data_IF_615501222509
#
_entry.id   IF_615501222509
#
_cell.length_a   1.000
_cell.length_b   1.000
_cell.length_c   1.000
_cell.angle_alpha   90.00
_cell.angle_beta   90.00
_cell.angle_gamma   90.00
#
_symmetry.space_group_name_H-M   'P 1'
#
loop_
_entity.id
_entity.type
_entity.pdbx_description
1 polymer ?
#
# COMPACT_ATOMS: atom_id res chain seq x y z
N UNK A 1 18.41 -3.61 -20.32
CA UNK A 1 19.59 -3.19 -19.88
C UNK A 1 19.15 -4.59 -18.75
N UNK A 2 20.75 -5.51 -19.37
CA UNK A 2 20.56 -6.95 -17.99
C UNK A 2 21.72 -6.16 -16.86
N UNK A 3 20.97 -6.09 -15.66
CA UNK A 3 21.67 -5.86 -14.21
C UNK A 3 21.59 -7.27 -13.69
N UNK A 4 22.78 -7.18 -13.24
CA UNK A 4 23.25 -8.70 -11.97
C UNK A 4 22.90 -7.94 -10.59
N UNK A 5 22.30 -8.51 -9.42
CA UNK A 5 22.11 -8.13 -8.38
C UNK A 5 23.57 -8.25 -7.62
N UNK A 6 24.46 -9.37 -8.15
CA UNK A 6 25.85 -9.91 -7.53
C UNK A 6 26.49 -10.01 -8.49
N UNK A 7 27.31 -9.23 -9.31
CA UNK A 7 28.40 -9.29 -10.25
C UNK A 7 29.14 -9.83 -9.68
N UNK A 8 29.67 -10.21 -8.69
CA UNK A 8 30.98 -10.51 -8.21
C UNK A 8 30.74 -11.96 -8.60
N UNK A 9 29.67 -12.82 -8.54
CA UNK A 9 29.52 -14.03 -8.83
C UNK A 9 29.80 -14.66 -9.82
N UNK A 10 29.71 -13.54 -11.54
CA UNK A 10 30.32 -13.66 -12.51
C UNK A 10 31.72 -14.17 -12.31
N UNK A 11 32.79 -13.35 -11.59
CA UNK A 11 34.03 -14.47 -11.46
C UNK A 11 33.86 -16.05 -11.35
N UNK A 12 33.14 -16.32 -10.49
CA UNK A 12 32.64 -17.88 -10.38
C UNK A 12 32.46 -18.59 -11.58
N UNK A 13 31.82 -17.68 -12.93
CA UNK A 13 32.08 -18.62 -14.31
C UNK A 13 34.02 -19.36 -14.56
N UNK A 14 34.58 -18.38 -13.85
CA UNK A 14 36.00 -18.56 -14.48
C UNK A 14 36.11 -20.45 -14.10
N UNK A 15 35.61 -20.44 -13.03
CA UNK A 15 35.46 -22.20 -12.39
C UNK A 15 34.91 -23.15 -13.69
N UNK A 16 34.67 -22.68 -14.32
CA UNK A 16 34.32 -23.50 -15.64
C UNK A 16 35.48 -23.81 -16.43
N UNK A 17 36.43 -23.24 -16.12
CA UNK A 17 37.54 -23.42 -17.13
C UNK A 17 38.41 -24.39 -16.68
N UNK A 18 37.97 -24.99 -15.47
CA UNK A 18 38.79 -26.35 -14.69
C UNK A 18 38.30 -28.00 -15.84
N UNK A 19 36.50 -27.81 -15.78
CA UNK A 19 36.73 -29.10 -16.67
C UNK A 19 36.95 -28.70 -18.15
N UNK A 20 37.61 -27.73 -18.25
CA UNK A 20 38.12 -27.52 -20.16
C UNK A 20 39.70 -27.86 -19.97
N UNK A 21 40.41 -27.64 -18.56
CA UNK A 21 41.90 -27.77 -18.94
C UNK A 21 41.75 -29.19 -18.41
N UNK A 22 41.22 -29.38 -17.55
CA UNK A 22 40.87 -30.97 -17.08
C UNK A 22 41.00 -32.00 -18.31
N UNK A 23 40.20 -31.62 -19.44
CA UNK A 23 39.71 -32.34 -20.73
C UNK A 23 41.17 -32.39 -21.52
N UNK A 24 41.16 -31.11 -21.72
CA UNK A 24 42.45 -30.81 -22.30
C UNK A 24 43.69 -31.46 -21.81
N UNK A 25 43.70 -31.85 -20.60
CA UNK A 25 45.00 -32.55 -19.69
C UNK A 25 44.65 -34.05 -19.70
N UNK A 26 43.96 -34.82 -19.84
CA UNK A 26 43.14 -36.06 -19.71
C UNK A 26 43.79 -36.68 -21.80
N UNK A 27 44.56 -35.70 -22.66
CA UNK A 27 44.90 -36.75 -23.80
C UNK A 27 45.51 -38.31 -23.45
N UNK A 28 44.76 -38.42 -23.44
CA UNK A 28 45.62 -39.99 -23.59
C UNK A 28 47.04 -40.72 -24.07
N UNK A 29 48.09 -40.64 -23.94
CA UNK A 29 49.07 -40.73 -25.01
C UNK A 29 48.84 -42.11 -25.08
N UNK A 30 48.33 -42.75 -26.36
CA UNK A 30 48.41 -43.94 -27.12
C UNK A 30 49.80 -44.35 -27.39
N UNK A 31 50.29 -46.05 -26.96
CA UNK A 31 51.01 -46.03 -26.68
C UNK A 31 50.65 -47.75 -28.11
N UNK A 32 51.59 -47.14 -29.22
CA UNK A 32 51.07 -47.92 -30.40
C UNK A 32 52.09 -49.32 -30.37
N UNK A 33 51.01 -50.25 -29.99
CA UNK A 33 51.43 -51.65 -29.99
C UNK A 33 51.49 -52.03 -31.27
N UNK A 34 52.19 -52.44 -32.48
CA UNK A 34 52.05 -53.30 -33.61
C UNK A 34 52.07 -54.39 -33.38
N UNK A 35 50.93 -55.29 -33.54
CA UNK A 35 50.27 -56.56 -34.16
C UNK A 35 49.87 -56.60 -35.60
N UNK A 36 50.33 -57.86 -36.04
CA UNK A 36 50.51 -58.39 -38.06
C UNK A 36 48.58 -58.34 -38.17
N UNK A 37 48.13 -59.00 -37.10
CA UNK A 37 46.80 -59.63 -37.44
C UNK A 37 45.38 -58.55 -37.26
N UNK A 38 45.56 -57.37 -37.34
CA UNK A 38 44.40 -56.27 -37.02
C UNK A 38 43.46 -55.82 -37.80
N UNK A 39 43.67 -56.62 -38.78
CA UNK A 39 42.99 -55.92 -40.08
C UNK A 39 41.27 -55.97 -39.72
N UNK A 40 40.70 -56.93 -39.40
CA UNK A 40 39.23 -56.86 -39.06
C UNK A 40 39.14 -56.21 -37.67
N UNK A 41 39.91 -56.37 -36.57
CA UNK A 41 39.53 -55.45 -35.48
C UNK A 41 39.27 -54.04 -35.81
N UNK A 42 39.98 -53.68 -37.03
CA UNK A 42 39.87 -52.01 -37.44
C UNK A 42 38.68 -51.34 -37.87
N UNK A 43 37.50 -52.33 -38.05
CA UNK A 43 36.84 -51.62 -38.35
C UNK A 43 35.66 -51.64 -37.33
N UNK A 44 35.70 -52.55 -36.01
CA UNK A 44 34.94 -52.44 -35.08
C UNK A 44 35.10 -51.22 -34.39
N UNK A 45 36.65 -50.88 -33.96
CA UNK A 45 36.84 -49.93 -33.49
C UNK A 45 36.67 -48.59 -33.80
N UNK A 46 36.19 -48.13 -34.86
CA UNK A 46 35.69 -47.36 -35.56
C UNK A 46 34.79 -46.69 -35.04
N UNK A 47 34.33 -47.70 -35.54
CA UNK A 47 32.29 -47.18 -34.71
C UNK A 47 32.46 -47.11 -33.43
N UNK A 48 33.25 -47.95 -32.37
CA UNK A 48 33.05 -47.68 -30.94
C UNK A 48 33.89 -46.47 -30.42
N UNK A 49 34.57 -46.32 -31.33
CA UNK A 49 35.53 -44.61 -30.39
C UNK A 49 34.87 -43.61 -31.00
N UNK A 50 34.11 -43.20 -31.82
CA UNK A 50 33.29 -42.26 -32.59
C UNK A 50 31.89 -42.56 -31.34
N UNK A 51 31.57 -42.82 -30.88
CA UNK A 51 30.56 -43.36 -29.20
C UNK A 51 30.99 -42.80 -28.38
N UNK A 52 32.27 -42.89 -27.99
CA UNK A 52 33.19 -43.01 -26.92
C UNK A 52 33.29 -41.51 -26.66
N UNK A 53 33.72 -40.94 -27.91
CA UNK A 53 33.93 -39.18 -28.14
C UNK A 53 33.34 -38.67 -28.22
N UNK A 54 31.77 -39.04 -28.39
CA UNK A 54 30.47 -38.41 -28.13
C UNK A 54 30.14 -38.31 -26.94
N UNK A 55 30.27 -39.36 -26.05
CA UNK A 55 29.63 -39.67 -24.56
C UNK A 55 30.48 -38.76 -23.31
N UNK A 56 32.48 -38.70 -24.07
CA UNK A 56 32.73 -37.93 -22.94
C UNK A 56 32.83 -36.20 -23.53
N UNK A 57 32.53 -36.13 -24.95
CA UNK A 57 32.41 -34.78 -25.38
C UNK A 57 30.83 -33.85 -24.66
N UNK A 58 29.69 -35.00 -24.37
CA UNK A 58 28.67 -34.47 -23.77
C UNK A 58 28.54 -34.57 -22.18
N UNK A 59 29.33 -35.53 -21.84
CA UNK A 59 29.94 -35.27 -20.26
C UNK A 59 30.66 -34.44 -20.11
N UNK A 60 31.87 -33.36 -20.63
CA UNK A 60 32.22 -32.17 -20.65
C UNK A 60 31.34 -31.26 -20.68
N UNK A 61 29.91 -31.16 -21.80
CA UNK A 61 29.61 -29.96 -21.90
C UNK A 61 28.38 -29.97 -20.86
N UNK A 62 27.83 -30.93 -20.23
CA UNK A 62 27.06 -31.05 -19.03
C UNK A 62 27.85 -30.27 -17.93
N UNK A 63 28.83 -30.66 -17.83
CA UNK A 63 29.89 -30.53 -16.24
C UNK A 63 30.21 -28.72 -16.91
N UNK A 64 30.71 -28.06 -17.65
CA UNK A 64 30.48 -27.09 -18.12
C UNK A 64 29.73 -26.07 -17.85
N UNK A 65 28.49 -26.70 -18.30
CA UNK A 65 26.81 -25.91 -18.32
C UNK A 65 25.94 -25.90 -17.03
N UNK A 66 27.00 -27.14 -16.23
CA UNK A 66 26.82 -27.13 -14.74
C UNK A 66 27.20 -25.91 -14.01
N UNK A 67 28.50 -25.54 -14.14
CA UNK A 67 29.60 -24.76 -13.61
C UNK A 67 28.78 -23.56 -14.01
N UNK A 68 28.29 -23.25 -15.20
CA UNK A 68 27.96 -21.90 -15.85
C UNK A 68 26.66 -21.36 -15.01
N UNK A 69 25.37 -22.73 -15.07
CA UNK A 69 23.97 -22.39 -14.77
C UNK A 69 24.15 -21.84 -13.24
N UNK A 70 25.31 -22.71 -12.65
CA UNK A 70 25.28 -22.45 -11.19
C UNK A 70 25.79 -21.20 -11.14
N UNK A 71 27.00 -20.53 -11.29
CA UNK A 71 27.25 -19.28 -11.55
C UNK A 71 26.42 -17.95 -11.64
N UNK A 72 25.63 -18.57 -12.89
CA UNK A 72 24.29 -17.47 -13.35
C UNK A 72 23.42 -17.44 -12.13
N UNK A 73 23.35 -18.38 -11.19
CA UNK A 73 21.92 -18.52 -10.41
C UNK A 73 21.99 -17.59 -9.23
N UNK A 74 23.68 -17.78 -8.97
CA UNK A 74 24.16 -17.31 -7.69
C UNK A 74 24.21 -15.26 -8.06
N UNK A 75 24.59 -15.15 -9.57
CA UNK A 75 24.47 -13.59 -9.72
C UNK A 75 23.30 -13.25 -9.73
N UNK A 76 22.14 -13.86 -9.70
CA UNK A 76 20.76 -13.57 -9.73
C UNK A 76 20.43 -12.51 -10.85
N UNK A 77 20.74 -12.32 -12.37
CA UNK A 77 20.21 -12.03 -13.35
C UNK A 77 18.63 -11.32 -13.39
N UNK A 78 18.79 -9.93 -13.08
CA UNK A 78 17.26 -9.15 -13.07
C UNK A 78 17.34 -8.64 -14.60
N UNK A 79 16.33 -9.17 -15.31
CA UNK A 79 15.50 -8.82 -16.56
C UNK A 79 14.82 -7.45 -16.31
N UNK A 80 15.15 -6.47 -16.50
CA UNK A 80 14.20 -5.51 -16.91
C UNK A 80 13.63 -5.44 -18.13
N UNK A 81 12.22 -5.96 -17.95
CA UNK A 81 11.59 -6.54 -18.99
C UNK A 81 11.44 -5.73 -20.25
N UNK A 82 11.69 -4.37 -20.35
CA UNK A 82 11.43 -3.84 -21.46
C UNK A 82 12.20 -4.51 -22.90
N UNK A 83 13.13 -4.89 -22.93
CA UNK A 83 13.58 -5.60 -23.94
C UNK A 83 13.07 -7.08 -24.38
N UNK A 84 11.87 -8.01 -23.17
CA UNK A 84 11.16 -9.07 -23.93
C UNK A 84 10.15 -8.90 -23.40
N UNK A 85 9.37 -7.73 -23.43
CA UNK A 85 7.87 -7.23 -23.25
C UNK A 85 6.84 -7.60 -24.70
N UNK A 86 7.94 -8.02 -25.26
CA UNK A 86 6.50 -8.77 -26.39
C UNK A 86 6.34 -9.71 -26.56
N UNK A 87 7.37 -10.84 -25.75
CA UNK A 87 7.18 -12.31 -25.65
C UNK A 87 5.87 -12.99 -24.44
N UNK A 88 6.13 -11.92 -23.33
CA UNK A 88 5.51 -12.09 -21.74
C UNK A 88 4.30 -10.91 -21.79
N UNK A 89 3.32 -11.01 -22.40
CA UNK A 89 2.45 -10.08 -22.66
C UNK A 89 2.35 -9.97 -21.11
N UNK A 90 2.50 -8.94 -20.27
CA UNK A 90 1.91 -9.41 -18.83
C UNK A 90 0.53 -8.91 -19.00
N UNK A 91 -0.51 -9.89 -18.60
CA UNK A 91 -1.67 -9.67 -18.22
C UNK A 91 -2.40 -7.89 -18.08
N UNK A 92 -2.97 -7.53 -19.14
CA UNK A 92 -3.26 -6.06 -18.40
C UNK A 92 -4.16 -6.22 -17.30
N UNK A 93 -3.72 -5.45 -16.59
CA UNK A 93 -4.45 -5.08 -15.21
C UNK A 93 -5.52 -3.59 -14.96
N UNK A 94 -6.35 -3.96 -14.41
CA UNK A 94 -7.02 -2.86 -14.03
C UNK A 94 -7.35 -2.73 -12.42
N UNK A 95 -7.03 -0.97 -12.25
CA UNK A 95 -6.32 -0.83 -10.90
C UNK A 95 -7.05 0.08 -10.41
N UNK A 96 -7.71 0.17 -9.11
CA UNK A 96 -8.43 1.33 -8.75
C UNK A 96 -7.55 1.63 -7.46
N UNK A 97 -7.47 2.75 -7.58
CA UNK A 97 -6.29 3.53 -6.45
C UNK A 97 -7.67 4.22 -5.14
N UNK A 98 -7.57 3.81 -3.93
CA UNK A 98 -8.18 3.98 -3.35
C UNK A 98 -7.34 5.35 -2.05
N UNK A 99 -7.58 6.64 -2.14
CA UNK A 99 -6.70 7.15 -0.99
C UNK A 99 -7.78 7.80 0.61
N UNK A 100 -7.14 7.45 1.35
CA UNK A 100 -7.56 7.95 2.59
C UNK A 100 -7.58 9.34 2.69
N UNK A 101 -8.71 9.98 2.72
CA UNK A 101 -8.59 11.75 3.15
C UNK A 101 -8.90 12.47 4.65
N UNK A 102 -8.78 11.47 5.14
CA UNK A 102 -9.39 11.30 6.67
C UNK A 102 -8.20 12.68 7.50
N UNK A 103 -8.94 13.75 8.49
CA UNK A 103 -7.97 14.57 8.83
C UNK A 103 -6.64 14.07 9.44
N UNK A 104 -6.40 12.74 10.14
CA UNK A 104 -5.26 12.22 10.47
C UNK A 104 -4.29 11.98 9.86
N UNK A 105 -4.37 12.23 8.08
CA UNK A 105 -3.71 12.36 6.78
C UNK A 105 -2.47 13.21 7.22
N UNK A 106 -3.26 14.33 7.74
CA UNK A 106 -2.53 15.98 8.27
C UNK A 106 -1.13 15.70 8.75
N UNK A 107 -1.08 14.39 9.69
CA UNK A 107 -0.55 13.93 11.05
C UNK A 107 1.53 14.76 9.93
N UNK A 108 1.76 15.07 10.75
CA UNK A 108 3.46 16.01 10.14
C UNK A 108 4.73 14.90 10.82
N UNK A 109 5.30 14.41 10.02
CA UNK A 109 6.40 13.07 9.85
C UNK A 109 7.71 14.32 9.54
N UNK A 110 7.98 15.26 9.87
CA UNK A 110 9.03 16.43 9.84
C UNK A 110 8.41 16.98 8.62
N UNK A 111 9.15 17.23 7.50
CA UNK A 111 8.94 18.28 6.56
C UNK A 111 7.89 17.94 6.06
N UNK A 112 7.53 16.49 5.46
CA UNK A 112 6.07 16.50 4.60
C UNK A 112 5.23 15.55 5.35
N UNK A 113 3.86 15.64 5.17
CA UNK A 113 2.46 15.40 6.12
C UNK A 113 2.49 13.42 5.45
N UNK A 114 1.72 12.60 6.02
CA UNK A 114 1.50 11.42 5.47
C UNK A 114 0.41 11.52 4.32
N UNK A 115 -0.58 13.00 4.16
CA UNK A 115 -0.87 13.05 2.94
C UNK A 115 -0.14 13.54 1.81
N UNK A 116 1.01 14.16 1.49
CA UNK A 116 2.26 14.59 0.93
C UNK A 116 2.42 13.26 -0.01
N UNK A 117 2.93 12.00 0.95
CA UNK A 117 3.75 10.67 1.36
C UNK A 117 2.13 9.94 0.08
N UNK A 118 1.47 10.29 1.24
CA UNK A 118 0.37 8.97 0.06
C UNK A 118 -0.48 9.64 -1.44
N UNK A 119 -0.09 11.07 -1.70
CA UNK A 119 -0.10 11.63 -3.09
C UNK A 119 0.64 11.34 -3.68
N UNK A 120 2.03 11.02 -3.39
CA UNK A 120 3.48 10.78 -3.82
C UNK A 120 3.38 9.26 -4.40
N UNK A 121 2.87 8.50 -3.08
CA UNK A 121 2.75 6.96 -3.07
C UNK A 121 1.66 6.49 -4.45
N UNK A 122 0.93 7.35 -4.30
CA UNK A 122 -0.31 7.16 -5.39
C UNK A 122 0.53 7.74 -7.04
N UNK A 123 0.95 8.97 -6.92
CA UNK A 123 1.13 9.13 -8.16
C UNK A 123 2.24 8.32 -9.09
N UNK A 124 3.33 7.70 -7.80
CA UNK A 124 4.69 6.30 -8.23
C UNK A 124 3.47 5.09 -8.57
N UNK A 125 2.74 4.85 -8.57
CA UNK A 125 1.71 3.63 -8.62
C UNK A 125 1.06 3.96 -10.09
N UNK A 126 0.80 5.26 -10.47
CA UNK A 126 0.27 5.01 -11.78
C UNK A 126 1.53 5.60 -12.67
N UNK A 127 2.09 6.15 -12.05
CA UNK A 127 3.64 5.83 -13.18
C UNK A 127 4.26 4.30 -13.60
N UNK A 128 3.94 3.64 -12.75
CA UNK A 128 4.62 1.85 -12.81
C UNK A 128 3.85 1.52 -13.29
N UNK A 129 2.42 2.10 -14.01
CA UNK A 129 1.51 1.24 -14.51
C UNK A 129 2.08 0.88 -16.26
N UNK A 130 1.74 0.14 -16.96
CA UNK A 130 2.12 -0.58 -18.55
C UNK A 130 1.32 -0.06 -19.02
N UNK A 131 1.76 0.08 -20.58
CA UNK A 131 0.97 0.72 -21.34
C UNK A 131 -0.53 -0.51 -21.82
N UNK A 132 -1.61 -0.10 -21.83
CA UNK A 132 -2.79 -0.81 -21.91
C UNK A 132 -3.34 -0.69 -20.21
N UNK A 133 -2.76 -0.67 -19.25
CA UNK A 133 -2.94 -0.97 -18.28
C UNK A 133 -4.19 0.38 -17.58
N UNK A 134 -5.32 0.18 -17.46
CA UNK A 134 -6.23 1.29 -16.55
C UNK A 134 -6.22 1.48 -15.37
N UNK A 135 -6.62 2.86 -15.13
CA UNK A 135 -7.19 3.71 -13.70
C UNK A 135 -8.10 3.94 -12.88
N UNK A 136 -9.15 3.82 -12.12
CA UNK A 136 -10.00 4.81 -11.78
C UNK A 136 -8.93 5.16 -10.68
N UNK A 137 -9.58 6.19 -9.76
CA UNK A 137 -9.32 6.64 -8.25
C UNK A 137 -10.27 7.28 -7.38
N UNK A 138 -10.49 7.13 -6.15
CA UNK A 138 -11.14 7.17 -5.37
C UNK A 138 -10.40 8.12 -4.01
N UNK A 139 -11.31 9.06 -3.48
CA UNK A 139 -11.37 9.35 -2.15
C UNK A 139 -12.02 9.38 -1.15
N UNK A 140 -11.51 8.47 -0.14
CA UNK A 140 -12.73 8.14 0.94
C UNK A 140 -12.18 9.42 2.23
N UNK A 141 -13.66 10.28 2.25
CA UNK A 141 -13.88 10.97 3.41
C UNK A 141 -14.76 10.52 3.78
N UNK A 142 -15.39 11.19 4.87
CA UNK A 142 -17.12 10.88 5.36
C UNK A 142 -17.58 9.70 4.54
N UNK A 143 -17.84 10.50 2.92
CA UNK A 143 -18.27 10.35 2.04
C UNK A 143 -17.65 9.62 1.14
N UNK A 144 -17.84 8.59 -0.11
CA UNK A 144 -16.89 8.08 -1.03
C UNK A 144 -16.76 9.32 -2.12
N UNK A 145 -15.86 9.66 -2.07
CA UNK A 145 -15.58 10.74 -3.46
C UNK A 145 -14.91 10.24 -4.73
N UNK A 146 -15.84 10.17 -6.38
CA UNK A 146 -15.10 9.06 -7.01
C UNK A 146 -14.10 10.80 -7.34
N UNK A 147 -12.99 10.54 -8.43
CA UNK A 147 -12.05 11.43 -8.05
C UNK A 147 -12.18 11.12 -10.75
N UNK A 148 -11.83 9.53 -10.14
CA UNK A 148 -12.03 9.35 -11.64
C UNK A 148 -12.73 7.95 -11.70
N UNK A 149 -14.27 7.76 -11.98
CA UNK A 149 -14.78 6.79 -11.53
C UNK A 149 -14.80 5.92 -12.24
N UNK A 150 -14.37 5.94 -13.52
CA UNK A 150 -14.10 5.04 -15.07
C UNK A 150 -12.62 4.65 -15.05
N UNK A 151 -12.79 3.73 -15.57
CA UNK A 151 -10.86 3.14 -15.79
C UNK A 151 -10.72 3.95 -17.37
N UNK A 152 -9.46 4.32 -16.84
CA UNK A 152 -8.74 4.74 -17.75
C UNK A 152 -7.42 5.04 -18.08
N UNK A 153 -7.13 4.77 -19.15
CA UNK A 153 -5.80 4.30 -19.28
C UNK A 153 -4.78 5.29 -19.62
N UNK A 154 -5.54 7.11 -19.54
CA UNK A 154 -4.30 8.00 -19.61
C UNK A 154 -3.88 8.50 -18.38
N UNK A 155 -2.92 8.04 -18.14
CA UNK A 155 -1.99 7.93 -16.89
C UNK A 155 -1.51 9.58 -16.64
N UNK A 156 -1.48 9.99 -17.61
CA UNK A 156 -0.87 11.82 -17.48
C UNK A 156 -2.51 12.44 -16.61
N UNK A 157 -3.64 12.09 -17.63
CA UNK A 157 -4.67 12.58 -16.79
C UNK A 157 -4.93 12.14 -15.46
N UNK A 158 -4.73 11.03 -14.91
CA UNK A 158 -5.65 10.61 -13.49
C UNK A 158 -4.13 10.86 -12.65
N UNK A 159 -2.91 11.37 -12.61
CA UNK A 159 -2.11 11.60 -12.07
C UNK A 159 -2.22 13.39 -11.73
N UNK A 160 -2.48 13.77 -12.50
CA UNK A 160 -3.03 15.39 -12.44
C UNK A 160 -4.18 15.62 -11.63
N UNK A 161 -5.37 14.64 -11.67
CA UNK A 161 -6.08 14.34 -10.53
C UNK A 161 -5.58 14.03 -9.13
N UNK A 162 -4.58 13.07 -9.19
CA UNK A 162 -4.39 12.94 -7.91
C UNK A 162 -3.68 14.58 -6.79
N UNK A 163 -3.02 15.57 -7.86
CA UNK A 163 -2.67 16.33 -7.42
C UNK A 163 -3.80 17.42 -7.15
N UNK A 164 -4.86 17.05 -7.80
CA UNK A 164 -6.04 18.47 -7.46
C UNK A 164 -6.74 17.71 -6.17
N UNK A 165 -6.66 16.43 -5.23
CA UNK A 165 -7.29 16.25 -3.95
C UNK A 165 -6.61 17.12 -2.75
N UNK A 166 -7.62 17.60 -1.83
CA UNK A 166 -7.48 18.06 -0.27
C UNK A 166 -7.70 17.73 0.36
N UNK A 167 -6.86 17.51 1.53
CA UNK A 167 -7.48 16.51 2.64
C UNK A 167 -8.67 17.01 3.57
N UNK A 168 -9.33 15.95 3.55
CA UNK A 168 -10.19 16.12 4.39
C UNK A 168 -10.41 16.76 6.06
N UNK A 169 -11.24 17.25 6.28
CA UNK A 169 -11.55 17.52 7.86
C UNK A 169 -12.26 16.90 8.96
N UNK A 170 -12.91 15.98 8.13
CA UNK A 170 -13.39 14.78 8.87
C UNK A 170 -12.85 13.70 8.93
N UNK A 171 -13.10 11.99 9.49
CA UNK A 171 -12.91 10.57 9.32
C UNK A 171 -12.96 10.29 7.96
N UNK A 172 -12.79 9.48 7.60
CA UNK A 172 -13.13 8.41 6.24
C UNK A 172 -13.53 7.35 6.85
N UNK A 173 -14.48 6.84 5.95
CA UNK A 173 -14.90 5.11 5.76
C UNK A 173 -14.13 4.84 4.32
N UNK A 174 -13.37 3.69 4.55
CA UNK A 174 -12.81 2.81 3.71
C UNK A 174 -13.56 1.42 3.26
N UNK A 175 -14.75 1.24 4.05
CA UNK A 175 -15.01 0.25 3.07
C UNK A 175 -16.32 0.56 2.11
N UNK A 176 -16.83 1.76 1.70
CA UNK A 176 -17.48 2.51 1.13
C UNK A 176 -16.74 2.59 0.08
N UNK A 177 -15.66 3.17 0.23
CA UNK A 177 -14.83 3.33 -0.84
C UNK A 177 -14.61 2.23 -1.70
N UNK A 178 -14.14 1.01 -1.07
CA UNK A 178 -13.72 -0.25 -1.51
C UNK A 178 -14.46 -1.03 -2.72
N UNK A 179 -15.74 -0.41 -1.90
CA UNK A 179 -16.97 -1.18 -2.53
C UNK A 179 -17.40 -0.40 -4.10
N UNK A 180 -17.41 0.61 -4.15
CA UNK A 180 -17.13 1.60 -5.11
C UNK A 180 -16.42 1.45 -6.55
N UNK A 181 -14.59 1.48 -5.75
CA UNK A 181 -13.64 1.09 -6.71
C UNK A 181 -14.07 -0.32 -7.15
N UNK A 182 -14.51 -1.23 -6.53
CA UNK A 182 -14.93 -3.13 -6.63
C UNK A 182 -15.80 -2.75 -7.89
N UNK A 183 -16.79 -2.23 -7.33
CA UNK A 183 -17.93 -1.83 -8.68
C UNK A 183 -17.47 -1.39 -9.93
N UNK A 184 -16.37 -0.13 -10.14
CA UNK A 184 -16.10 0.32 -10.90
C UNK A 184 -15.01 -0.98 -12.13
N UNK A 185 -14.22 -1.52 -10.92
CA UNK A 185 -13.39 -2.64 -11.36
C UNK A 185 -14.17 -3.92 -12.50
N UNK A 186 -15.70 -4.39 -11.90
CA UNK A 186 -16.28 -5.24 -12.13
C UNK A 186 -17.58 -4.54 -13.55
N UNK A 187 -17.82 -3.30 -13.71
CA UNK A 187 -18.67 -2.81 -14.48
C UNK A 187 -18.61 -3.60 -15.73
N UNK A 188 -17.26 -3.95 -16.81
CA UNK A 188 -16.85 -4.70 -17.68
C UNK A 188 -16.51 -5.84 -17.37
N UNK A 189 -16.71 -7.14 -17.96
CA UNK A 189 -16.73 -8.60 -17.72
C UNK A 189 -15.54 -8.66 -18.73
N UNK A 190 -14.56 -8.03 -18.17
CA UNK A 190 -13.25 -8.03 -19.03
C UNK A 190 -11.89 -9.59 -18.43
N UNK A 191 -11.30 -10.11 -18.69
CA UNK A 191 -10.62 -11.21 -18.47
C UNK A 191 -8.98 -10.23 -17.79
N UNK A 192 -9.31 -9.48 -17.51
CA UNK A 192 -8.13 -8.89 -16.78
C UNK A 192 -7.85 -9.14 -15.10
N UNK A 193 -6.43 -8.68 -14.90
CA UNK A 193 -6.06 -8.88 -13.00
C UNK A 193 -6.66 -7.42 -12.73
N UNK A 194 -7.04 -7.59 -11.15
CA UNK A 194 -7.73 -6.30 -10.79
C UNK A 194 -7.13 -6.40 -9.59
N UNK A 195 -6.76 -4.79 -9.43
CA UNK A 195 -5.21 -4.42 -8.71
C UNK A 195 -6.55 -3.19 -7.23
N UNK A 196 -6.61 -3.36 -6.20
CA UNK A 196 -6.99 -2.42 -5.30
C UNK A 196 -6.27 -1.75 -4.42
N UNK A 197 -5.72 -0.60 -4.49
CA UNK A 197 -4.42 -0.27 -3.63
C UNK A 197 -4.96 1.07 -2.66
N UNK A 198 -4.85 0.67 -1.52
CA UNK A 198 -5.67 1.32 -0.44
C UNK A 198 -4.12 2.24 0.39
N UNK A 199 -4.24 3.56 -0.17
CA UNK A 199 -3.73 3.99 0.92
C UNK A 199 -3.82 4.85 1.75
N UNK A 200 -3.41 4.90 3.19
CA UNK A 200 -3.88 4.88 4.49
C UNK A 200 -3.00 5.28 5.55
N UNK A 201 -3.29 6.03 6.43
CA UNK A 201 -2.56 6.01 7.68
C UNK A 201 -2.82 5.43 8.92
N UNK A 202 -3.64 4.06 8.59
CA UNK A 202 -3.91 2.69 9.14
C UNK A 202 -4.51 2.61 10.54
N UNK A 203 -5.60 4.02 10.55
CA UNK A 203 -6.32 4.44 11.84
C UNK A 203 -7.23 3.34 11.74
N UNK A 204 -7.56 2.38 13.21
CA UNK A 204 -9.00 1.68 13.33
C UNK A 204 -10.18 1.92 12.49
N UNK A 205 -10.51 3.15 13.21
CA UNK A 205 -12.06 4.03 12.92
C UNK A 205 -11.77 4.06 11.16
N UNK A 206 -11.35 4.04 10.37
CA UNK A 206 -11.20 4.30 8.84
C UNK A 206 -11.93 2.87 8.51
N UNK A 207 -11.43 1.53 8.91
CA UNK A 207 -11.60 0.46 9.04
C UNK A 207 -13.36 -0.15 9.32
N UNK A 208 -13.67 0.90 9.84
CA UNK A 208 -14.96 0.46 10.53
C UNK A 208 -16.20 0.09 9.02
N UNK A 209 -16.98 -1.07 9.27
CA UNK A 209 -17.33 -1.65 8.09
C UNK A 209 -17.06 -2.96 7.69
N UNK A 210 -15.71 -3.68 7.64
CA UNK A 210 -15.20 -4.71 7.25
C UNK A 210 -15.21 -5.67 7.80
N UNK A 211 -16.20 -5.95 8.84
CA UNK A 211 -16.70 -6.85 9.71
C UNK A 211 -16.55 -6.91 11.18
N UNK A 212 -16.80 -5.88 11.89
CA UNK A 212 -16.67 -6.09 13.20
C UNK A 212 -18.05 -6.66 13.57
N UNK A 213 -17.97 -7.73 13.87
CA UNK A 213 -19.68 -8.17 14.55
C UNK A 213 -19.35 -8.02 15.90
N UNK A 214 -19.27 -6.66 16.38
CA UNK A 214 -19.44 -5.60 17.59
C UNK A 214 -20.68 -4.95 17.47
N UNK A 215 -21.50 -5.84 17.69
CA UNK A 215 -23.54 -5.33 17.75
C UNK A 215 -23.86 -4.45 18.89
N UNK A 216 -22.90 -4.29 19.29
CA UNK A 216 -22.64 -3.17 21.13
C UNK A 216 -22.51 -1.87 20.42
N UNK A 217 -21.47 -1.45 19.32
CA UNK A 217 -21.08 -0.17 19.16
C UNK A 217 -22.56 0.65 18.58
N UNK A 218 -22.95 2.22 19.32
CA UNK A 218 -24.17 2.75 19.48
C UNK A 218 -23.63 3.47 18.05
N UNK A 219 -24.67 3.24 16.79
CA UNK A 219 -24.16 4.27 15.85
C UNK A 219 -24.24 4.93 16.00
N UNK A 220 -22.63 5.78 15.11
CA UNK A 220 -22.32 7.32 14.85
C UNK A 220 -23.67 8.30 14.78
N UNK A 221 -24.04 9.10 15.47
CA UNK A 221 -25.01 10.22 15.26
C UNK A 221 -24.66 10.79 13.68
N UNK A 222 -25.83 10.99 13.14
CA UNK A 222 -26.01 10.85 12.23
C UNK A 222 -25.67 11.95 11.82
N UNK A 223 -24.73 12.82 10.95
CA UNK A 223 -24.67 14.17 10.28
C UNK A 223 -25.90 14.55 9.80
N UNK A 224 -26.26 15.68 10.25
CA UNK A 224 -27.21 16.71 9.92
C UNK A 224 -27.05 17.21 8.26
N UNK A 225 -27.62 16.73 7.16
CA UNK A 225 -27.12 17.22 5.96
C UNK A 225 -26.89 18.59 5.74
N UNK A 226 -26.51 19.37 5.78
CA UNK A 226 -26.85 20.57 5.30
C UNK A 226 -26.08 20.73 3.42
N UNK A 227 -26.61 20.97 2.46
CA UNK A 227 -26.64 21.31 1.01
C UNK A 227 -25.77 20.61 0.43
N UNK A 228 -26.28 19.87 -0.25
CA UNK A 228 -25.77 19.56 -2.25
C UNK A 228 -24.89 18.49 -2.63
N UNK A 229 -24.46 17.57 -1.99
CA UNK A 229 -23.86 16.54 -2.80
C UNK A 229 -24.96 15.89 -2.91
N UNK A 230 -24.64 15.44 -4.13
CA UNK A 230 -25.67 14.16 -4.69
C UNK A 230 -25.34 12.88 -3.86
N UNK A 231 -26.12 12.20 -2.86
CA UNK A 231 -25.92 10.78 -2.95
C UNK A 231 -26.09 10.18 -3.93
N UNK A 232 -24.88 9.23 -4.16
CA UNK A 232 -25.04 7.97 -4.46
C UNK A 232 -25.61 6.95 -3.83
N UNK A 233 -26.98 7.85 -3.88
CA UNK A 233 -28.17 6.34 -3.38
C UNK A 233 -28.16 5.11 -4.25
N UNK A 234 -27.69 4.04 -4.35
CA UNK A 234 -28.36 3.00 -4.95
C UNK A 234 -29.73 3.10 -4.86
N UNK A 235 -30.57 3.06 -4.98
CA UNK A 235 -32.30 2.70 -4.85
C UNK A 235 -33.36 1.90 -3.72
N UNK A 236 -31.67 1.19 -3.01
CA UNK A 236 -32.30 0.58 -1.81
C UNK A 236 -31.35 0.50 -0.63
N UNK A 237 -31.74 1.34 0.09
CA UNK A 237 -31.17 2.17 1.51
C UNK A 237 -30.60 0.90 2.42
N UNK A 238 -30.07 -0.22 1.77
CA UNK A 238 -29.28 -1.19 2.39
C UNK A 238 -27.93 -1.05 2.24
N UNK A 239 -27.18 -0.71 2.95
CA UNK A 239 -25.66 -0.90 3.44
C UNK A 239 -25.26 -2.02 3.14
N UNK A 240 -25.27 -2.32 1.85
CA UNK A 240 -24.03 -3.80 1.53
C UNK A 240 -23.20 -3.23 2.50
N UNK A 241 -23.10 -4.66 3.67
CA UNK A 241 -22.26 -4.80 4.66
C UNK A 241 -20.93 -5.53 3.66
N UNK A 242 -19.91 -5.04 3.71
CA UNK A 242 -18.81 -6.11 3.24
C UNK A 242 -18.80 -7.16 3.46
N UNK A 243 -19.20 -8.17 2.61
CA UNK A 243 -18.88 -9.81 2.16
C UNK A 243 -17.71 -10.11 1.69
N UNK A 244 -16.67 -10.91 2.27
CA UNK A 244 -15.50 -11.11 1.49
C UNK A 244 -15.82 -12.46 0.48
N UNK A 245 -16.98 -12.70 0.81
CA UNK A 245 -17.01 -14.31 -0.36
C UNK A 245 -17.52 -13.36 -1.41
N UNK A 246 -17.92 -12.80 -1.49
CA UNK A 246 -18.66 -12.00 -3.09
C UNK A 246 -18.15 -11.32 -4.08
N UNK A 247 -16.30 -11.34 -3.35
CA UNK A 247 -14.88 -10.90 -4.22
C UNK A 247 -14.51 -11.68 -5.01
N UNK A 248 -14.65 -11.56 -5.94
CA UNK A 248 -13.69 -12.40 -7.02
C UNK A 248 -12.54 -12.70 -6.78
N UNK A 249 -11.97 -13.88 -6.68
CA UNK A 249 -10.50 -14.62 -6.47
C UNK A 249 -9.08 -13.87 -6.92
N UNK A 250 -9.76 -13.38 -8.04
CA UNK A 250 -8.57 -12.86 -9.19
C UNK A 250 -8.37 -10.99 -8.60
N UNK A 251 -9.34 -10.87 -7.82
CA UNK A 251 -8.74 -9.21 -6.99
C UNK A 251 -7.91 -9.45 -6.21
N UNK A 252 -6.85 -8.49 -6.37
CA UNK A 252 -5.66 -8.56 -5.42
C UNK A 252 -5.78 -7.40 -4.72
N UNK A 253 -5.44 -6.95 -3.40
CA UNK A 253 -5.73 -5.61 -2.48
C UNK A 253 -3.90 -5.50 -1.95
N UNK A 254 -3.90 -4.53 -2.19
CA UNK A 254 -2.77 -3.93 -1.60
C UNK A 254 -2.86 -2.86 -0.63
N UNK A 255 -2.43 -3.01 0.59
CA UNK A 255 -2.70 -1.92 1.56
C UNK A 255 -1.26 -1.43 1.78
N UNK A 256 -1.13 0.01 1.82
CA UNK A 256 -0.21 0.78 1.80
C UNK A 256 -0.63 2.07 3.23
N UNK A 257 0.41 1.55 4.15
CA UNK A 257 0.30 2.27 5.33
C UNK A 257 1.38 3.05 5.92
N UNK A 258 0.95 4.78 5.91
CA UNK A 258 1.88 5.51 5.81
C UNK A 258 1.98 5.95 7.34
N UNK A 259 0.98 5.54 7.87
CA UNK A 259 1.54 6.52 9.02
C UNK A 259 2.67 6.13 10.09
N UNK A 260 3.18 7.00 11.38
CA UNK A 260 3.94 6.56 12.04
C UNK A 260 3.64 5.45 13.04
N UNK A 261 4.43 4.65 13.30
CA UNK A 261 4.29 2.98 14.33
C UNK A 261 3.76 3.01 15.68
N UNK A 262 3.72 4.21 16.24
CA UNK A 262 3.34 4.82 17.16
C UNK A 262 3.22 6.35 17.19
N UNK A 263 2.36 6.86 17.04
CA UNK A 263 2.24 8.74 16.62
C UNK A 263 1.51 9.23 17.63
N UNK A 264 2.51 10.52 18.63
CA UNK A 264 1.90 10.42 19.49
C UNK A 264 1.02 11.73 19.21
N UNK A 265 -0.44 11.56 20.10
CA UNK A 265 -1.50 12.37 19.32
C UNK A 265 -2.27 12.44 20.81
N UNK A 266 -2.95 13.42 20.94
CA UNK A 266 -3.99 14.11 22.01
C UNK A 266 -4.98 14.48 21.47
N UNK A 267 -6.12 13.72 22.01
CA UNK A 267 -8.04 13.75 21.13
C UNK A 267 -8.79 14.15 22.62
N UNK A 268 -9.05 15.09 22.49
CA UNK A 268 -10.58 15.37 22.80
C UNK A 268 -11.34 14.14 23.00
N UNK A 269 -12.07 13.22 23.68
CA UNK A 269 -12.78 11.77 23.19
C UNK A 269 -14.02 12.07 24.02
N UNK A 270 -14.35 13.59 24.91
CA UNK A 270 -16.02 13.87 24.93
C UNK A 270 -15.76 15.12 25.67
N UNK A 271 -16.87 15.96 25.96
CA UNK A 271 -17.27 17.40 26.09
C UNK A 271 -18.54 17.63 26.92
N UNK A 272 -18.98 17.76 27.78
CA UNK A 272 -19.84 17.88 28.64
C UNK A 272 -20.20 18.97 29.58
N UNK A 273 -21.36 19.67 29.02
CA UNK A 273 -21.23 21.23 29.76
C UNK A 273 -22.18 21.22 31.58
N UNK A 274 -21.80 21.59 32.38
CA UNK A 274 -22.30 21.32 33.52
C UNK A 274 -23.21 22.53 33.83
N UNK A 275 -23.74 22.64 34.15
CA UNK A 275 -25.06 21.88 33.90
C UNK A 275 -26.26 22.08 32.73
N UNK A 276 -26.41 21.08 32.06
CA UNK A 276 -26.87 20.73 31.15
C UNK A 276 -27.93 21.61 30.32
N UNK A 277 -28.76 22.56 31.49
CA UNK A 277 -29.61 23.51 31.28
C UNK A 277 -28.79 24.87 31.69
N UNK A 278 -28.79 25.52 30.44
CA UNK A 278 -27.76 26.59 30.30
C UNK A 278 -28.85 28.05 30.72
N UNK A 279 -28.89 28.88 31.76
CA UNK A 279 -29.67 30.33 32.06
C UNK A 279 -28.98 31.20 31.57
N UNK A 280 -29.98 32.57 31.18
CA UNK A 280 -28.67 33.30 30.63
C UNK A 280 -28.23 34.00 32.06
N UNK A 281 -27.04 34.48 32.15
CA UNK A 281 -26.04 35.01 33.15
C UNK A 281 -25.97 34.09 33.70
N UNK A 282 -25.67 32.50 33.50
CA UNK A 282 -24.74 31.42 34.83
C UNK A 282 -23.50 31.47 33.55
N UNK A 283 -22.47 31.26 34.25
CA UNK A 283 -21.09 30.53 33.81
C UNK A 283 -21.17 28.89 34.11
N UNK A 284 -21.44 28.43 32.93
CA UNK A 284 -21.50 27.31 33.06
C UNK A 284 -19.76 26.65 32.40
N UNK A 285 -19.99 25.20 33.33
CA UNK A 285 -18.58 24.73 33.36
C UNK A 285 -18.49 23.47 31.77
N UNK A 286 -17.40 23.67 31.30
CA UNK A 286 -17.50 22.67 30.31
C UNK A 286 -16.15 21.65 30.52
N UNK A 287 -16.34 20.21 30.99
CA UNK A 287 -15.46 19.41 31.14
C UNK A 287 -14.87 19.10 30.25
N UNK A 288 -13.34 18.60 29.78
CA UNK A 288 -13.26 17.77 28.47
C UNK A 288 -12.29 16.75 28.83
N UNK A 289 -12.77 15.38 28.26
CA UNK A 289 -11.79 14.47 28.68
C UNK A 289 -10.92 14.16 27.32
N UNK A 290 -9.95 13.87 27.85
CA UNK A 290 -8.78 13.74 26.62
C UNK A 290 -8.11 12.13 27.06
N UNK A 291 -8.17 11.60 25.48
CA UNK A 291 -7.44 10.61 25.44
C UNK A 291 -6.04 11.12 25.21
N UNK A 292 -4.87 10.10 25.08
CA UNK A 292 -3.51 10.44 24.35
C UNK A 292 -3.10 8.77 23.87
N UNK A 293 -2.40 8.81 22.77
CA UNK A 293 -1.32 7.68 22.43
C UNK A 293 0.18 8.17 22.93
N UNK A 294 1.02 7.30 23.33
CA UNK A 294 2.54 7.80 23.41
C UNK A 294 2.76 7.90 24.49
N UNK A 295 4.13 8.31 24.89
CA UNK A 295 4.21 8.84 26.40
C UNK A 295 4.00 9.59 26.97
N UNK A 296 4.11 10.16 28.04
CA UNK A 296 3.59 11.52 28.90
C UNK A 296 3.84 12.34 28.09
N UNK A 297 2.67 13.17 27.16
CA UNK A 297 2.53 14.27 26.42
C UNK A 297 2.14 15.67 27.47
N UNK A 298 3.27 16.51 27.13
CA UNK A 298 2.83 17.87 27.79
C UNK A 298 1.51 18.20 26.02
N UNK A 299 0.41 19.28 26.51
CA UNK A 299 -0.22 19.53 25.62
C UNK A 299 -0.71 20.86 26.35
N UNK A 300 -1.30 22.13 25.44
CA UNK A 300 -2.08 22.89 25.60
C UNK A 300 -3.54 22.53 25.40
N UNK A 301 -4.81 23.21 25.78
CA UNK A 301 -5.76 22.81 25.32
C UNK A 301 -6.68 24.14 25.71
N UNK A 302 -6.75 24.76 24.11
CA UNK A 302 -7.61 25.47 24.22
C UNK A 302 -9.07 25.62 24.22
N UNK A 303 -9.92 26.39 24.42
CA UNK A 303 -11.18 26.72 24.03
C UNK A 303 -11.58 27.75 23.49
N UNK A 304 -12.25 27.78 22.67
CA UNK A 304 -12.76 29.27 22.20
C UNK A 304 -14.41 28.76 21.83
N UNK A 305 -15.28 30.29 22.16
CA UNK A 305 -16.63 30.17 21.93
C UNK A 305 -16.52 31.16 20.80
N UNK A 306 -17.35 31.27 19.76
CA UNK A 306 -17.47 31.86 18.29
C UNK A 306 -16.45 32.53 18.10
N UNK A 307 -15.45 31.86 17.78
CA UNK A 307 -14.35 32.23 17.62
C UNK A 307 -13.45 32.97 18.96
N UNK A 308 -13.45 33.47 20.11
CA UNK A 308 -13.31 33.90 20.86
C UNK A 308 -12.51 33.28 21.90
N UNK A 309 -11.25 33.15 22.10
CA UNK A 309 -10.70 32.10 23.44
C UNK A 309 -11.34 32.28 24.78
N UNK A 310 -12.00 31.73 25.14
CA UNK A 310 -12.81 31.68 26.54
C UNK A 310 -11.62 30.93 27.39
N UNK A 311 -10.24 30.31 27.43
CA UNK A 311 -9.47 29.49 28.26
C UNK A 311 -8.89 28.86 27.77
N UNK A 312 -7.48 28.68 28.28
CA UNK A 312 -6.59 27.66 28.23
C UNK A 312 -5.98 27.21 29.01
N UNK A 313 -5.68 26.07 28.96
CA UNK A 313 -4.72 25.03 30.11
C UNK A 313 -4.14 23.89 29.59
N UNK A 314 -2.30 24.11 30.31
CA UNK A 314 -1.82 23.19 30.30
C UNK A 314 -2.41 22.02 30.97
N UNK A 315 -1.98 20.69 29.96
CA UNK A 315 -2.27 19.11 30.51
C UNK A 315 -0.92 18.72 30.26
N UNK A 316 -0.62 17.60 31.49
CA UNK A 316 0.45 16.67 31.57
C UNK A 316 -0.44 15.46 31.72
N UNK A 317 -0.36 14.86 30.63
CA UNK A 317 -1.54 13.39 30.27
C UNK A 317 -0.55 12.39 30.83
N UNK A 318 -1.16 11.70 31.93
CA UNK A 318 -0.76 10.21 32.36
C UNK A 318 -1.37 9.26 31.57
N UNK A 319 -1.20 7.82 32.40
CA UNK A 319 -1.91 6.51 31.21
C UNK A 319 -2.93 6.72 31.69
N UNK A 320 -4.08 6.92 32.54
CA UNK A 320 -4.99 7.12 32.35
C UNK A 320 -6.21 8.01 31.99
N UNK A 321 -5.59 8.69 31.05
CA UNK A 321 -6.08 10.23 30.48
C UNK A 321 -6.27 11.47 31.92
N UNK A 322 -6.52 12.44 31.42
CA UNK A 322 -7.38 13.64 31.85
C UNK A 322 -8.31 14.24 31.64
N UNK A 323 -9.47 15.00 32.99
CA UNK A 323 -10.28 15.54 32.62
C UNK A 323 -10.01 16.99 32.98
N UNK A 324 -10.33 17.64 32.10
CA UNK A 324 -9.92 19.41 32.49
C UNK A 324 -11.50 20.01 32.52
N UNK A 325 -11.42 20.87 33.52
CA UNK A 325 -12.59 21.55 33.21
C UNK A 325 -12.50 23.54 32.87
N UNK A 326 -12.86 23.89 31.86
CA UNK A 326 -12.90 25.58 31.48
C UNK A 326 -14.54 26.47 32.36
N UNK A 327 -14.43 26.96 32.38
CA UNK A 327 -15.49 28.47 32.86
C UNK A 327 -15.32 29.18 31.80
N UNK A 328 -17.10 28.91 31.22
CA UNK A 328 -17.59 29.78 29.84
C UNK A 328 -18.12 30.61 30.63
N UNK A 329 -17.75 31.87 30.22
CA UNK A 329 -18.07 32.98 30.37
C UNK A 329 -19.68 33.26 29.87
N UNK A 330 -20.89 34.09 31.01
CA UNK A 330 -22.23 34.20 29.96
C UNK A 330 -22.50 34.75 29.19
N UNK A 331 -23.03 33.93 27.45
CA UNK A 331 -23.28 34.60 26.76
C UNK A 331 -24.81 34.58 26.19
N UNK A 332 -24.90 35.82 25.37
CA UNK A 332 -26.02 36.10 24.97
C UNK A 332 -27.60 35.01 24.79
N UNK A 333 -28.91 34.83 24.99
CA UNK A 333 -29.44 33.78 24.23
C UNK A 333 -29.16 33.57 22.68
N UNK A 334 -28.59 32.30 22.73
CA UNK A 334 -28.86 32.00 20.98
C UNK A 334 -27.86 30.76 20.82
N UNK A 335 -27.81 30.28 19.57
CA UNK A 335 -26.70 29.32 19.60
C UNK A 335 -25.13 29.66 19.04
N UNK A 336 -24.76 29.36 19.92
CA UNK A 336 -23.32 29.39 20.45
C UNK A 336 -22.37 28.46 19.21
N UNK A 337 -21.10 28.77 18.84
CA UNK A 337 -20.18 27.94 18.52
C UNK A 337 -18.85 27.67 19.63
N UNK A 338 -18.89 26.18 19.97
CA UNK A 338 -17.65 25.70 20.78
C UNK A 338 -16.64 25.70 19.59
N UNK A 339 -15.50 25.60 20.12
CA UNK A 339 -14.09 24.88 19.30
C UNK A 339 -13.16 24.04 20.29
N UNK A 340 -12.69 23.27 20.81
CA UNK A 340 -11.08 22.50 21.83
C UNK A 340 -10.71 22.46 20.76
N UNK A 341 -9.36 22.72 20.71
CA UNK A 341 -8.14 22.82 19.97
C UNK A 341 -7.17 22.28 21.07
N UNK A 342 -6.22 21.11 20.58
CA UNK A 342 -4.97 20.54 21.44
C UNK A 342 -4.00 21.10 20.78
N UNK A 343 -3.23 21.55 21.47
CA UNK A 343 -1.81 21.97 20.52
C UNK A 343 -0.51 21.62 21.11
N UNK A 344 0.69 20.69 20.97
CA UNK A 344 1.71 20.14 21.52
C UNK A 344 2.16 21.27 21.83
N UNK A 345 2.90 21.16 23.05
CA UNK A 345 4.26 22.16 23.20
C UNK A 345 5.58 22.04 22.98
#
# INVERSE_FOLDING_TARGET
MFSFLNPMFLWAAAAAMVPLVLHLMQRRRTVRLYFSTVRFLKMAQKRSSNRIRMENFILWLIRTALMLLLAAAFAMPMLRTSAFGGFLRRAQRDVAIIIDASYSMGYSLGRDTVWDRALDCAAAIIEGLDDGDQVCLFAAYDNVKPVVEQLNGDRFFVSSQVRTLALGKTTSRLCPAVLAAYSSLTQEPRRREREIHIITDGQALAWDGFGSSDTNRPPAPAATNDAGAAAVTNATGDLEMWQPGKIDKRTVFFVTTLGAPAPENVTPIDAEIQPPLLLADTSPQLRVKLSHTGPNLNTTVKVFVDEKEVGSRAAVLGESGDDLTFAIPPHPPGVHIGKIQTLPD
#
